data_IF_067246768989
#
_entry.id   IF_067246768989
#
_cell.length_a   1.000
_cell.length_b   1.000
_cell.length_c   1.000
_cell.angle_alpha   90.00
_cell.angle_beta   90.00
_cell.angle_gamma   90.00
#
_symmetry.space_group_name_H-M   'P 1'
#
loop_
_entity.id
_entity.type
_entity.pdbx_description
1 polymer ?
#
# COMPACT_ATOMS: atom_id res chain seq x y z
N UNK A 1 7.02 -2.50 6.79
CA UNK A 1 6.18 -2.44 5.36
C UNK A 1 5.33 -2.84 5.00
N UNK A 2 4.31 -2.17 4.66
CA UNK A 2 3.02 -2.71 4.58
C UNK A 2 2.74 -2.87 2.50
N UNK A 3 2.74 -4.06 2.57
CA UNK A 3 1.93 -4.58 0.92
C UNK A 3 1.17 -5.07 1.00
N UNK A 4 0.48 -5.60 -0.44
CA UNK A 4 -0.88 -6.29 -0.43
C UNK A 4 -0.54 -7.81 -0.71
N UNK A 5 -1.16 -8.57 -0.24
CA UNK A 5 -1.10 -10.10 -0.53
C UNK A 5 -0.41 -10.77 -1.53
N UNK A 6 -0.87 -9.81 -2.85
CA UNK A 6 -0.25 -10.42 -4.28
C UNK A 6 0.69 -9.98 -4.18
N UNK A 7 1.54 -8.64 -3.59
CA UNK A 7 2.96 -8.04 -4.27
C UNK A 7 3.71 -9.13 -3.34
N UNK A 8 3.12 -9.71 -2.07
CA UNK A 8 3.90 -10.03 -0.97
C UNK A 8 4.30 -11.48 -1.57
N UNK A 9 3.53 -12.36 -2.29
CA UNK A 9 4.07 -13.25 -2.57
C UNK A 9 4.47 -13.28 -4.34
N UNK A 10 5.17 -12.33 -4.60
CA UNK A 10 5.85 -11.86 -5.64
C UNK A 10 4.89 -11.89 -6.70
N UNK A 11 3.54 -11.61 -7.08
CA UNK A 11 3.30 -10.79 -8.14
C UNK A 11 3.82 -9.81 -9.10
N UNK A 12 3.40 -9.60 -9.82
CA UNK A 12 4.35 -8.88 -10.91
C UNK A 12 5.91 -8.28 -11.24
N UNK A 13 6.27 -10.25 -10.89
CA UNK A 13 7.50 -10.37 -11.29
C UNK A 13 8.21 -9.57 -9.71
N UNK A 14 7.95 -9.16 -8.92
CA UNK A 14 8.10 -8.27 -7.61
C UNK A 14 8.97 -10.13 -6.85
N UNK A 15 9.44 -11.06 -7.00
CA UNK A 15 10.12 -11.65 -6.45
C UNK A 15 10.39 -11.84 -5.35
N UNK A 16 11.64 -10.72 -4.97
CA UNK A 16 12.29 -10.28 -3.55
C UNK A 16 11.62 -9.85 -2.10
N UNK A 17 9.74 -10.11 -2.82
CA UNK A 17 9.01 -9.51 -1.40
C UNK A 17 8.62 -11.38 -0.70
N UNK A 18 8.69 -12.26 -2.17
CA UNK A 18 8.36 -13.87 -2.14
C UNK A 18 9.32 -14.17 -0.50
N UNK A 19 10.69 -13.70 -0.84
CA UNK A 19 11.93 -14.23 0.01
C UNK A 19 11.89 -14.21 1.70
N UNK A 20 10.96 -13.27 1.94
CA UNK A 20 10.83 -12.12 2.95
C UNK A 20 10.06 -13.30 4.19
N UNK A 21 10.73 -13.41 5.43
CA UNK A 21 10.31 -14.71 6.13
C UNK A 21 9.60 -13.95 7.19
N UNK A 22 9.97 -12.53 7.58
CA UNK A 22 9.28 -12.30 9.12
C UNK A 22 8.14 -11.39 8.58
N UNK A 23 7.27 -12.19 7.91
CA UNK A 23 5.58 -11.38 7.72
C UNK A 23 4.98 -11.01 8.66
N UNK A 24 4.27 -9.83 8.96
CA UNK A 24 3.08 -10.08 9.70
C UNK A 24 1.76 -10.18 8.62
N UNK A 25 1.14 -11.36 9.00
CA UNK A 25 -0.08 -11.00 8.07
C UNK A 25 -1.04 -9.73 8.60
N UNK A 26 -2.01 -9.50 7.81
CA UNK A 26 -3.05 -8.64 8.55
C UNK A 26 -4.67 -9.44 8.34
N UNK A 27 -4.67 -8.91 9.67
CA UNK A 27 -6.59 -9.65 9.29
C UNK A 27 -7.43 -8.68 9.04
N UNK A 28 -7.06 -7.91 8.19
CA UNK A 28 -7.82 -6.25 7.73
C UNK A 28 -7.60 -6.40 6.29
N UNK A 29 -8.45 -6.85 5.61
CA UNK A 29 -8.77 -6.56 4.65
C UNK A 29 -8.44 -5.10 3.40
N UNK A 30 -8.16 -5.07 2.48
CA UNK A 30 -7.75 -3.42 1.28
C UNK A 30 -9.04 -2.81 1.82
N UNK A 31 -9.71 -3.74 1.62
CA UNK A 31 -11.02 -2.43 1.53
C UNK A 31 -11.75 -2.09 3.01
N UNK A 32 -11.49 -2.75 3.99
CA UNK A 32 -11.60 -2.16 5.39
C UNK A 32 -10.36 -0.95 5.47
N UNK A 33 -9.29 -1.52 5.21
CA UNK A 33 -8.49 -0.45 5.73
C UNK A 33 -8.53 0.86 4.81
N UNK A 34 -9.39 1.09 3.48
CA UNK A 34 -9.59 1.81 2.47
C UNK A 34 -10.79 2.97 3.38
N UNK A 35 -11.56 2.11 3.75
CA UNK A 35 -13.16 2.61 4.48
C UNK A 35 -12.59 3.19 5.86
N UNK A 36 -11.39 2.62 6.99
CA UNK A 36 -11.40 3.34 7.86
C UNK A 36 -10.22 4.67 8.08
N UNK A 37 -9.56 4.56 6.73
CA UNK A 37 -8.70 5.69 6.22
C UNK A 37 -9.59 6.95 5.74
N UNK A 38 -10.61 6.72 5.25
CA UNK A 38 -11.75 7.77 4.69
C UNK A 38 -12.48 8.34 5.87
N UNK A 39 -12.92 7.49 6.59
CA UNK A 39 -13.73 7.54 7.90
C UNK A 39 -12.85 8.55 8.51
N UNK A 40 -11.11 8.38 8.87
CA UNK A 40 -10.51 9.81 9.56
C UNK A 40 -10.32 10.39 9.08
N UNK A 41 -10.27 10.65 7.65
CA UNK A 41 -9.16 11.19 6.65
C UNK A 41 -10.41 12.66 6.11
N UNK A 42 -11.43 12.05 5.80
CA UNK A 42 -12.87 12.76 5.36
C UNK A 42 -13.99 12.98 5.86
N UNK A 43 -13.57 12.88 7.38
CA UNK A 43 -15.08 13.04 7.51
C UNK A 43 -16.45 14.28 7.13
N UNK A 44 -15.17 15.65 6.86
CA UNK A 44 -15.43 17.09 6.71
C UNK A 44 -15.56 17.25 5.51
N UNK A 45 -14.10 17.16 4.47
CA UNK A 45 -13.71 17.37 3.56
C UNK A 45 -13.38 16.27 2.85
N UNK A 46 -13.57 16.15 0.97
CA UNK A 46 -12.76 15.04 0.68
C UNK A 46 -11.33 14.68 0.44
N UNK A 47 -10.55 13.86 0.94
CA UNK A 47 -9.37 13.61 0.75
C UNK A 47 -8.20 14.66 -0.07
N UNK A 48 -7.72 15.77 0.73
CA UNK A 48 -6.26 16.12 -0.38
C UNK A 48 -5.05 15.18 -1.15
N UNK A 49 -5.26 14.91 -2.56
CA UNK A 49 -4.69 14.37 -2.91
C UNK A 49 -3.30 14.69 -2.65
N UNK A 50 -2.35 13.13 -2.61
CA UNK A 50 -0.95 13.37 -2.57
C UNK A 50 -0.03 14.45 -3.25
N UNK A 51 0.83 14.91 -2.40
CA UNK A 51 1.60 16.05 -3.04
C UNK A 51 2.36 15.45 -4.37
N UNK A 52 2.52 15.83 -5.74
CA UNK A 52 3.49 16.25 -6.84
C UNK A 52 4.82 15.25 -6.44
N UNK A 53 5.33 14.38 -7.00
CA UNK A 53 7.32 14.20 -6.70
C UNK A 53 7.33 13.20 -5.83
N UNK A 54 6.18 11.96 -5.55
CA UNK A 54 7.07 10.93 -4.66
C UNK A 54 7.38 9.67 -5.34
N UNK A 55 7.33 10.28 -6.53
CA UNK A 55 7.95 9.05 -7.64
C UNK A 55 8.75 9.87 -8.77
N UNK A 56 10.39 9.89 -8.46
CA UNK A 56 10.98 10.43 -9.74
C UNK A 56 11.99 8.97 -10.28
N UNK A 57 10.95 9.05 -11.58
CA UNK A 57 12.16 8.35 -12.60
C UNK A 57 13.78 8.91 -12.90
N UNK A 58 14.63 8.29 -12.78
CA UNK A 58 15.88 8.40 -12.93
C UNK A 58 16.65 7.69 -14.36
N UNK A 59 16.22 8.76 -15.31
CA UNK A 59 16.95 7.82 -16.72
C UNK A 59 18.44 7.54 -16.84
N UNK A 60 19.20 6.81 -16.93
CA UNK A 60 20.58 6.57 -17.68
C UNK A 60 20.97 6.64 -18.34
#
# INVERSE_FOLDING_TARGET
>A
MALNEFLANGGNGFTVFGEITTRQGGDVTELEALVDHLKTTTADNPAIPPAPGRITFVTH
#
